data_IF_824554041972
#
_entry.id   IF_824554041972
#
_cell.length_a   1.000
_cell.length_b   1.000
_cell.length_c   1.000
_cell.angle_alpha   90.00
_cell.angle_beta   90.00
_cell.angle_gamma   90.00
#
_symmetry.space_group_name_H-M   'P 1'
#
loop_
_entity.id
_entity.type
_entity.pdbx_description
1 polymer ?
#
# COMPACT_ATOMS: atom_id res chain seq x y z
N UNK A 1 20.54 -1.75 25.70
CA UNK A 1 20.39 -1.82 24.92
C UNK A 1 18.84 -2.20 24.73
N UNK A 2 17.81 -2.94 25.22
CA UNK A 2 16.25 -2.95 24.78
C UNK A 2 15.46 -2.03 25.17
N UNK A 3 16.03 -0.89 25.95
CA UNK A 3 15.26 0.39 26.16
C UNK A 3 15.45 1.68 24.96
N UNK A 4 17.04 1.28 24.34
CA UNK A 4 17.32 2.27 23.51
C UNK A 4 16.71 1.67 22.03
N UNK A 5 16.26 0.62 22.13
CA UNK A 5 16.12 -0.57 21.03
C UNK A 5 14.18 -0.35 20.68
N UNK A 6 13.85 0.04 22.05
CA UNK A 6 12.47 0.31 22.14
C UNK A 6 12.06 1.58 21.71
N UNK A 7 12.65 2.61 22.18
CA UNK A 7 12.46 4.04 22.07
C UNK A 7 12.57 4.03 20.49
N UNK A 8 13.67 3.44 19.66
CA UNK A 8 14.11 3.88 17.82
C UNK A 8 12.59 3.19 17.32
N UNK A 9 11.79 1.54 17.69
CA UNK A 9 10.61 1.44 17.07
C UNK A 9 9.52 2.12 17.46
N UNK A 10 9.47 2.81 18.26
CA UNK A 10 8.16 3.51 18.76
C UNK A 10 8.53 4.70 17.65
N UNK A 11 9.53 5.30 17.36
CA UNK A 11 9.46 6.45 15.97
C UNK A 11 9.33 5.65 15.15
N UNK A 12 9.62 5.23 14.64
CA UNK A 12 9.44 4.51 13.44
C UNK A 12 8.00 3.96 13.10
N UNK A 13 7.02 3.81 14.56
CA UNK A 13 5.95 3.69 13.91
C UNK A 13 5.30 4.64 14.03
N UNK A 14 5.34 5.40 14.76
CA UNK A 14 5.23 7.07 14.35
C UNK A 14 5.38 7.27 12.90
N UNK A 15 6.46 7.16 12.47
CA UNK A 15 6.67 7.71 11.09
C UNK A 15 6.14 6.79 9.65
N UNK A 16 6.04 5.80 10.30
CA UNK A 16 4.71 4.80 9.10
C UNK A 16 3.60 5.20 9.14
N UNK A 17 2.63 5.26 10.68
CA UNK A 17 1.57 5.78 10.84
C UNK A 17 1.22 7.14 9.65
N UNK A 18 2.43 8.08 9.77
CA UNK A 18 2.10 9.33 9.09
C UNK A 18 2.06 8.91 7.62
N UNK A 19 3.02 7.70 7.26
CA UNK A 19 3.10 7.25 5.78
C UNK A 19 1.83 7.13 4.94
N UNK A 20 1.35 6.06 6.04
CA UNK A 20 0.02 5.23 5.93
C UNK A 20 -0.92 6.28 5.96
N UNK A 21 -1.41 7.85 6.84
CA UNK A 21 -2.54 8.61 6.55
C UNK A 21 -1.96 9.35 5.07
N UNK A 22 -0.45 9.77 5.04
CA UNK A 22 -0.44 10.43 3.90
C UNK A 22 -1.07 9.87 2.54
N UNK A 23 -0.46 8.24 2.21
CA UNK A 23 -0.88 7.52 1.35
C UNK A 23 -2.38 7.46 1.07
N UNK A 24 -3.42 7.51 2.16
CA UNK A 24 -4.94 7.52 1.82
C UNK A 24 -5.25 8.63 2.05
N UNK A 25 -4.87 9.74 1.81
CA UNK A 25 -5.03 11.06 1.68
C UNK A 25 -4.53 11.34 -0.09
N UNK A 26 -3.64 10.76 -0.27
CA UNK A 26 -3.16 10.70 -1.79
C UNK A 26 -3.91 10.35 -2.71
N UNK A 27 -4.76 8.81 -1.94
CA UNK A 27 -5.80 8.16 -2.58
C UNK A 27 -7.50 8.46 -2.44
N UNK A 28 -7.61 9.47 -1.92
CA UNK A 28 -9.05 10.44 -1.88
C UNK A 28 -8.60 11.69 -2.82
N UNK A 29 -7.47 12.18 -3.14
CA UNK A 29 -7.12 12.99 -3.92
C UNK A 29 -6.97 12.96 -5.66
N UNK A 30 -6.76 11.36 -5.54
CA UNK A 30 -6.25 11.34 -6.67
C UNK A 30 -7.59 10.61 -7.82
N UNK A 31 -8.43 10.36 -7.20
CA UNK A 31 -9.75 9.81 -7.24
C UNK A 31 -9.64 9.74 -9.59
N UNK A 32 -9.47 10.80 -10.26
CA UNK A 32 -9.63 10.76 -11.53
C UNK A 32 -8.61 10.15 -12.31
N UNK A 33 -7.76 9.54 -12.07
CA UNK A 33 -6.47 8.92 -12.44
C UNK A 33 -6.73 7.42 -12.19
N UNK A 34 -6.94 6.50 -12.33
CA UNK A 34 -7.14 5.18 -11.70
C UNK A 34 -5.78 4.50 -11.14
N UNK A 35 -4.50 4.95 -12.12
CA UNK A 35 -2.77 4.55 -12.55
C UNK A 35 -2.42 5.26 -11.02
N UNK A 36 -2.82 6.25 -10.96
CA UNK A 36 -2.46 7.10 -9.71
C UNK A 36 -3.38 6.66 -8.51
N UNK A 37 -4.33 6.17 -8.56
CA UNK A 37 -5.09 5.13 -7.42
C UNK A 37 -4.69 4.11 -7.13
N UNK A 38 -4.26 3.47 -8.37
CA UNK A 38 -3.14 1.73 -8.07
C UNK A 38 -1.88 2.30 -7.60
N UNK A 39 -1.30 3.46 -7.53
CA UNK A 39 0.07 3.52 -7.00
C UNK A 39 0.06 3.79 -5.63
N UNK A 40 -1.29 4.14 -5.58
CA UNK A 40 -1.11 5.07 -4.20
C UNK A 40 -1.66 3.70 -2.44
N UNK A 41 -2.64 2.71 -3.69
CA UNK A 41 -2.96 1.46 -2.97
C UNK A 41 -1.60 0.80 -2.50
N UNK A 42 -0.45 0.81 -3.77
CA UNK A 42 0.84 -0.43 -3.24
C UNK A 42 1.38 0.78 -2.10
N UNK A 43 1.63 2.08 -1.96
CA UNK A 43 1.76 2.61 -0.94
C UNK A 43 1.70 2.28 0.54
N UNK A 44 0.48 2.55 0.35
CA UNK A 44 -0.60 1.94 1.62
C UNK A 44 0.19 0.65 1.98
N UNK A 45 -0.29 -0.50 1.27
CA UNK A 45 -0.52 -1.64 1.17
C UNK A 45 1.37 -2.01 2.05
N UNK A 46 2.24 -1.53 1.50
CA UNK A 46 3.84 -1.13 1.52
C UNK A 46 3.93 -0.73 3.08
N UNK A 47 3.56 0.85 3.51
CA UNK A 47 3.49 1.05 4.75
C UNK A 47 2.95 -0.16 5.82
N UNK A 48 1.31 -1.04 5.55
CA UNK A 48 1.21 -1.58 6.25
C UNK A 48 2.49 -3.22 6.71
N UNK A 49 2.76 -3.46 5.65
CA UNK A 49 3.77 -4.28 5.65
C UNK A 49 5.21 -3.99 6.45
N UNK A 50 5.30 -3.01 6.54
CA UNK A 50 6.44 -2.29 7.59
C UNK A 50 5.67 -2.45 9.07
N UNK A 51 5.04 -2.09 9.23
CA UNK A 51 4.30 -1.80 10.37
C UNK A 51 4.10 -3.84 11.16
N UNK A 52 3.60 -4.93 10.37
CA UNK A 52 3.57 -6.04 10.27
C UNK A 52 5.13 -6.42 10.40
N UNK A 53 6.13 -6.33 10.21
CA UNK A 53 7.31 -6.71 10.37
C UNK A 53 7.62 -6.31 11.48
N UNK A 54 7.97 -5.46 11.79
CA UNK A 54 8.08 -4.53 13.35
C UNK A 54 7.63 -5.61 14.41
N UNK A 55 6.21 -5.38 14.30
CA UNK A 55 5.38 -6.33 15.18
C UNK A 55 5.71 -7.78 15.52
N UNK A 56 6.31 -8.45 14.22
CA UNK A 56 6.70 -10.09 14.06
C UNK A 56 8.08 -9.98 14.59
N UNK A 57 8.91 -8.77 14.83
CA UNK A 57 10.22 -8.75 15.25
C UNK A 57 10.29 -8.77 16.77
N UNK A 58 9.38 -8.05 17.22
CA UNK A 58 8.91 -7.70 19.06
C UNK A 58 8.40 -9.39 19.38
N UNK A 59 8.06 -10.18 18.89
CA UNK A 59 6.86 -11.13 19.26
C UNK A 59 7.72 -12.43 18.96
N UNK A 60 9.09 -11.88 18.69
CA UNK A 60 10.10 -13.16 18.09
C UNK A 60 9.44 -14.53 17.42
N UNK A 61 8.31 -14.01 15.91
CA UNK A 61 7.91 -15.08 15.58
C UNK A 61 8.47 -15.18 14.03
N UNK A 62 8.43 -16.46 13.51
CA UNK A 62 9.32 -16.74 12.20
C UNK A 62 8.92 -15.70 11.46
N UNK A 63 9.77 -15.27 10.40
CA UNK A 63 9.44 -14.69 9.31
C UNK A 63 8.41 -15.02 8.10
N UNK A 64 8.46 -16.96 8.04
CA UNK A 64 7.69 -17.21 7.21
C UNK A 64 6.11 -16.97 6.64
N UNK A 65 5.53 -15.64 8.31
CA UNK A 65 4.60 -15.62 7.55
C UNK A 65 4.24 -14.11 6.82
N UNK A 66 5.63 -13.24 6.89
CA UNK A 66 5.73 -12.33 5.90
C UNK A 66 5.82 -12.37 4.86
N UNK A 67 6.55 -13.39 4.25
CA UNK A 67 6.45 -13.90 2.66
C UNK A 67 5.02 -13.96 2.21
N UNK A 68 4.08 -14.85 3.10
CA UNK A 68 2.77 -15.18 2.94
C UNK A 68 2.21 -13.95 2.67
N UNK A 69 2.08 -12.71 3.06
CA UNK A 69 1.28 -11.55 2.85
C UNK A 69 1.54 -10.95 1.51
N UNK A 70 3.05 -10.84 2.15
CA UNK A 70 3.91 -10.67 0.49
C UNK A 70 2.84 -11.20 -1.15
N UNK A 71 3.06 -12.23 -0.85
CA UNK A 71 2.50 -13.15 -2.21
C UNK A 71 1.13 -12.74 -2.77
N UNK A 72 0.27 -12.82 -1.19
CA UNK A 72 -0.93 -12.14 -1.59
C UNK A 72 -1.25 -10.38 -1.77
N UNK A 73 -0.65 -9.98 -1.12
CA UNK A 73 -0.22 -8.53 -1.97
C UNK A 73 0.31 -7.97 -2.80
N UNK A 74 0.89 -8.77 -4.05
CA UNK A 74 1.64 -8.74 -5.02
C UNK A 74 0.10 -9.71 -6.35
N UNK A 75 -0.55 -10.18 -5.57
CA UNK A 75 -1.55 -10.92 -6.34
C UNK A 75 -2.73 -9.77 -6.59
N UNK A 76 -2.81 -8.88 -5.32
CA UNK A 76 -4.36 -8.29 -5.40
C UNK A 76 -3.87 -6.97 -6.45
N UNK A 77 -2.33 -6.58 -6.29
CA UNK A 77 -1.68 -5.50 -7.48
C UNK A 77 -1.75 -6.01 -8.72
N UNK A 78 -1.88 -7.10 -8.95
CA UNK A 78 -1.62 -7.77 -10.58
C UNK A 78 -3.09 -8.08 -10.87
N UNK A 79 -4.22 -8.46 -10.15
CA UNK A 79 -5.63 -8.28 -10.45
C UNK A 79 -6.07 -6.92 -10.14
N UNK A 80 -5.25 -5.94 -9.86
CA UNK A 80 -5.74 -4.64 -10.29
C UNK A 80 -5.49 -4.31 -11.43
N UNK A 81 -3.91 -4.14 -12.03
CA UNK A 81 -3.62 -4.05 -13.12
C UNK A 81 -4.34 -4.56 -14.05
N UNK A 82 -4.64 -5.75 -14.14
CA UNK A 82 -5.66 -6.56 -15.21
C UNK A 82 -6.86 -5.96 -15.50
N UNK A 83 -7.27 -5.30 -14.45
CA UNK A 83 -8.65 -4.23 -14.78
C UNK A 83 -8.63 -3.46 -15.16
N UNK A 84 -7.40 -2.65 -15.12
CA UNK A 84 -7.32 -1.58 -15.73
C UNK A 84 -7.02 -1.59 -16.75
N UNK A 85 -6.40 -2.85 -17.75
CA UNK A 85 -6.10 -3.18 -18.65
C UNK A 85 -7.26 -3.31 -19.61
N UNK A 86 -8.40 -3.75 -18.53
CA UNK A 86 -9.65 -4.50 -19.36
C UNK A 86 -10.42 -3.15 -19.97
N UNK A 87 -10.48 -1.83 -18.94
CA UNK A 87 -11.19 -0.86 -18.83
C UNK A 87 -10.85 -0.18 -19.83
N UNK A 88 -9.54 0.11 -20.16
CA UNK A 88 -9.00 0.73 -21.51
C UNK A 88 -8.93 0.20 -22.61
N UNK A 89 -9.45 -1.09 -23.15
CA UNK A 89 -9.46 -1.77 -24.26
C UNK A 89 -11.19 -1.51 -24.63
N UNK A 90 -12.19 -1.15 -23.49
CA UNK A 90 -13.75 -1.41 -23.40
C UNK A 90 -13.80 -0.17 -23.76
N UNK A 91 -13.60 1.01 -22.82
CA UNK A 91 -14.11 1.98 -22.85
C UNK A 91 -13.22 3.63 -23.15
N UNK A 92 -12.10 2.91 -24.15
CA UNK A 92 -10.55 3.96 -23.72
C UNK A 92 -10.69 5.13 -24.27
N UNK A 93 -12.01 5.80 -24.85
CA UNK A 93 -12.14 6.78 -25.29
C UNK A 93 -13.40 7.77 -24.11
N UNK A 94 -13.84 7.62 -23.54
CA UNK A 94 -15.43 7.82 -22.92
C UNK A 94 -14.98 7.91 -21.58
N UNK A 95 -14.30 6.96 -20.86
CA UNK A 95 -13.69 7.50 -19.61
C UNK A 95 -12.73 8.83 -19.69
N UNK A 96 -11.90 9.03 -20.27
CA UNK A 96 -11.23 9.93 -20.10
C UNK A 96 -11.73 11.57 -20.26
N UNK A 97 -12.92 11.51 -20.93
CA UNK A 97 -13.66 12.62 -21.24
C UNK A 97 -14.76 12.48 -19.52
N UNK A 98 -15.11 11.56 -19.29
CA UNK A 98 -15.83 11.53 -17.71
C UNK A 98 -15.00 12.09 -16.87
N UNK A 99 -13.57 11.77 -16.70
CA UNK A 99 -12.52 11.90 -15.57
C UNK A 99 -12.04 13.16 -16.05
N UNK A 100 -12.04 14.38 -17.18
CA UNK A 100 -11.77 15.61 -17.39
C UNK A 100 -13.14 16.73 -17.10
N UNK A 101 -14.47 15.87 -16.43
CA UNK A 101 -15.40 16.66 -16.00
C UNK A 101 -14.89 16.96 -14.48
#
# INVERSE_FOLDING_TARGET
MLFCMSMFTDLIIYVVLFMFIMGAISFFVNQKFLLLMLLSLEFMVLSLFILLFIYLKVNFTENYFLMGVLVFNVCEGALGLSLLVSMIRTHGNNFFQVFNI
#
